data_IF_589472753908
#
_entry.id   IF_589472753908
#
_cell.length_a   1.000
_cell.length_b   1.000
_cell.length_c   1.000
_cell.angle_alpha   90.00
_cell.angle_beta   90.00
_cell.angle_gamma   90.00
#
_symmetry.space_group_name_H-M   'P 1'
#
loop_
_entity.id
_entity.type
_entity.pdbx_description
1 polymer ?
#
# COMPACT_ATOMS: atom_id res chain seq x y z
N UNK A 1 -1.05 -20.59 -10.05
CA UNK A 1 -0.05 -19.92 -11.05
C UNK A 1 0.89 -19.67 -10.60
N UNK A 2 2.44 -19.95 -11.33
CA UNK A 2 3.52 -19.60 -10.30
C UNK A 2 4.32 -18.51 -11.26
N UNK A 3 4.75 -17.10 -10.11
CA UNK A 3 4.83 -16.42 -11.26
C UNK A 3 6.87 -16.18 -10.52
N UNK A 4 7.15 -17.38 -10.46
CA UNK A 4 8.80 -17.67 -9.74
C UNK A 4 9.28 -17.14 -11.25
N UNK A 5 9.45 -17.16 -12.60
CA UNK A 5 10.18 -16.72 -13.35
C UNK A 5 10.38 -15.07 -13.44
N UNK A 6 9.57 -14.57 -13.17
CA UNK A 6 9.12 -13.12 -12.91
C UNK A 6 10.15 -12.41 -11.34
N UNK A 7 9.41 -13.33 -10.36
CA UNK A 7 10.43 -13.59 -9.37
C UNK A 7 12.27 -13.20 -9.71
N UNK A 8 12.38 -14.46 -10.35
CA UNK A 8 13.69 -14.49 -10.52
C UNK A 8 14.32 -13.47 -11.34
N UNK A 9 13.82 -13.53 -12.33
CA UNK A 9 14.26 -12.31 -13.40
C UNK A 9 14.20 -10.54 -12.47
N UNK A 10 13.34 -10.05 -12.05
CA UNK A 10 13.32 -8.97 -10.96
C UNK A 10 14.51 -9.36 -9.77
N UNK A 11 14.93 -10.21 -9.44
CA UNK A 11 15.76 -10.82 -8.65
C UNK A 11 17.19 -10.02 -8.92
N UNK A 12 17.04 -10.93 -10.68
CA UNK A 12 18.96 -10.69 -11.14
C UNK A 12 18.63 -9.05 -12.19
N UNK A 13 17.82 -8.53 -12.03
CA UNK A 13 17.53 -7.56 -13.08
C UNK A 13 18.43 -6.41 -12.65
N UNK A 14 19.31 -6.44 -11.74
CA UNK A 14 20.28 -5.70 -11.17
C UNK A 14 21.85 -6.07 -10.91
N UNK A 15 21.83 -7.40 -11.34
CA UNK A 15 22.91 -8.75 -10.77
C UNK A 15 23.36 -9.48 -12.36
N UNK A 16 24.71 -9.12 -12.47
CA UNK A 16 25.39 -9.74 -13.68
C UNK A 16 24.88 -9.14 -14.83
N UNK A 17 25.49 -10.03 -16.01
CA UNK A 17 25.49 -9.23 -17.63
C UNK A 17 23.80 -8.48 -17.34
N UNK A 18 23.62 -7.50 -18.61
CA UNK A 18 22.44 -6.87 -18.42
C UNK A 18 21.66 -7.97 -19.74
N UNK A 19 20.24 -8.08 -19.48
CA UNK A 19 19.23 -9.34 -19.39
C UNK A 19 18.36 -8.47 -20.39
N UNK A 20 18.27 -7.69 -20.37
CA UNK A 20 16.92 -6.61 -20.93
C UNK A 20 16.34 -5.91 -20.40
N UNK A 21 15.33 -5.17 -20.33
CA UNK A 21 14.41 -3.86 -19.29
C UNK A 21 13.40 -4.89 -18.92
N UNK A 22 12.72 -4.97 -17.51
CA UNK A 22 11.60 -5.35 -16.84
C UNK A 22 10.25 -4.27 -17.89
N UNK A 23 9.16 -5.18 -17.72
CA UNK A 23 8.43 -4.61 -18.29
C UNK A 23 7.24 -4.78 -17.18
N UNK A 24 6.57 -3.66 -17.01
CA UNK A 24 5.35 -3.64 -15.79
C UNK A 24 4.01 -3.43 -16.94
N UNK A 25 2.97 -3.94 -17.33
CA UNK A 25 1.76 -2.81 -17.59
C UNK A 25 0.92 -3.11 -16.45
N UNK A 26 0.16 -1.89 -15.49
CA UNK A 26 -0.53 -2.05 -14.71
C UNK A 26 -2.06 -2.31 -14.97
N UNK A 27 -2.61 -3.32 -14.35
CA UNK A 27 -4.07 -3.45 -14.80
C UNK A 27 -5.26 -1.82 -14.73
N UNK A 28 -6.10 -1.72 -15.02
CA UNK A 28 -7.20 -0.58 -14.52
C UNK A 28 -7.61 -1.09 -12.93
N UNK A 29 -7.36 -0.12 -12.09
CA UNK A 29 -7.78 -0.77 -10.17
C UNK A 29 -8.96 -0.78 -10.37
N UNK A 30 -9.50 -1.48 -9.57
CA UNK A 30 -11.12 -1.52 -8.75
C UNK A 30 -10.84 -0.13 -8.42
N UNK A 31 -12.54 0.18 -7.93
CA UNK A 31 -12.57 1.16 -7.71
C UNK A 31 -12.60 1.23 -5.84
N UNK A 32 -11.99 1.96 -5.49
CA UNK A 32 -11.95 1.75 -4.02
C UNK A 32 -13.72 2.03 -3.13
N UNK A 33 -13.80 0.76 -2.45
CA UNK A 33 -15.42 1.08 -2.10
C UNK A 33 -15.75 1.96 -0.65
N UNK A 34 -14.54 1.67 -0.25
CA UNK A 34 -14.51 2.14 1.20
C UNK A 34 -13.78 3.42 1.85
N UNK A 35 -12.87 4.17 0.70
CA UNK A 35 -12.52 4.92 1.12
C UNK A 35 -10.73 5.31 1.52
N UNK A 36 -10.15 5.90 2.34
CA UNK A 36 -8.81 6.00 2.83
C UNK A 36 -9.23 5.43 3.95
N UNK A 37 -8.30 4.21 3.94
CA UNK A 37 -8.62 3.38 5.41
C UNK A 37 -8.15 3.49 6.75
N UNK A 38 -6.62 4.65 6.73
CA UNK A 38 -6.10 5.36 7.31
C UNK A 38 -7.23 5.87 8.39
N UNK A 39 -8.35 6.99 7.83
CA UNK A 39 -8.54 8.02 8.31
C UNK A 39 -10.37 7.23 8.50
N UNK A 40 -10.84 6.04 7.91
CA UNK A 40 -12.10 5.40 8.42
C UNK A 40 -12.31 4.59 9.07
N UNK A 41 -13.59 4.85 9.97
CA UNK A 41 -14.39 4.12 11.61
C UNK A 41 -14.79 2.63 11.05
N UNK A 42 -14.87 2.19 9.69
CA UNK A 42 -15.44 1.32 9.21
C UNK A 42 -13.92 -0.12 9.62
N UNK A 43 -15.04 -1.53 9.74
CA UNK A 43 -14.48 -2.63 10.20
C UNK A 43 -13.12 -2.52 9.25
N UNK A 44 -12.05 -3.20 9.04
CA UNK A 44 -11.08 -3.42 8.38
C UNK A 44 -11.79 -4.75 7.80
N UNK A 45 -12.34 -5.97 7.61
CA UNK A 45 -13.01 -6.58 6.82
C UNK A 45 -13.42 -5.99 5.16
N UNK A 46 -14.13 -4.74 5.65
CA UNK A 46 -14.82 -3.89 4.74
C UNK A 46 -14.13 -3.86 3.55
N UNK A 47 -12.68 -3.82 3.68
CA UNK A 47 -11.59 -3.50 2.61
C UNK A 47 -11.04 -4.84 1.91
N UNK A 48 -11.41 -6.19 2.64
CA UNK A 48 -10.99 -7.56 2.21
C UNK A 48 -11.22 -7.75 0.71
N UNK A 49 -12.79 -7.83 0.41
CA UNK A 49 -12.89 -8.05 -1.07
C UNK A 49 -12.04 -6.79 -2.08
N UNK A 50 -11.94 -6.11 -1.78
CA UNK A 50 -11.11 -5.01 -2.08
C UNK A 50 -9.95 -5.27 -2.81
N UNK A 51 -9.20 -6.08 -1.62
CA UNK A 51 -8.42 -5.86 -1.60
C UNK A 51 -8.08 -7.75 -2.79
N UNK A 52 -8.61 -8.40 -2.65
CA UNK A 52 -8.40 -9.36 -3.29
C UNK A 52 -9.04 -9.31 -4.92
N UNK A 53 -9.89 -8.80 -4.77
CA UNK A 53 -9.68 -7.97 -6.57
C UNK A 53 -8.75 -7.37 -7.06
N UNK A 54 -8.08 -6.18 -6.08
CA UNK A 54 -6.73 -6.37 -6.81
C UNK A 54 -6.32 -7.11 -7.54
N UNK A 55 -5.59 -7.90 -6.13
CA UNK A 55 -4.64 -9.21 -6.24
C UNK A 55 -4.89 -10.06 -7.79
N UNK A 56 -6.04 -10.19 -8.06
CA UNK A 56 -6.69 -11.07 -8.78
C UNK A 56 -6.68 -10.39 -10.03
N UNK A 57 -7.03 -9.07 -10.01
CA UNK A 57 -6.67 -7.87 -11.22
C UNK A 57 -5.82 -8.00 -11.75
N UNK A 58 -4.72 -8.36 -11.03
CA UNK A 58 -3.15 -7.86 -10.95
C UNK A 58 -2.45 -8.84 -11.81
N UNK A 59 -2.91 -10.33 -11.03
CA UNK A 59 -2.32 -11.69 -11.97
C UNK A 59 -2.88 -12.01 -12.69
N UNK A 60 -4.69 -11.72 -13.06
CA UNK A 60 -5.44 -11.92 -14.51
C UNK A 60 -4.22 -11.05 -15.68
N UNK A 61 -3.94 -9.93 -15.60
CA UNK A 61 -3.50 -9.04 -15.88
C UNK A 61 -2.16 -9.28 -16.40
N UNK A 62 -1.04 -9.71 -15.69
CA UNK A 62 0.48 -10.07 -15.78
C UNK A 62 -0.13 -11.17 -16.76
N UNK A 63 -0.66 -12.40 -16.68
CA UNK A 63 -0.83 -13.48 -17.22
C UNK A 63 -1.59 -13.33 -18.41
N UNK A 64 -2.57 -12.35 -19.07
CA UNK A 64 -3.09 -11.73 -20.09
C UNK A 64 -2.37 -11.36 -21.10
N UNK A 65 -1.08 -10.15 -20.54
CA UNK A 65 0.00 -9.60 -21.15
C UNK A 65 1.14 -10.42 -21.43
N UNK A 66 2.10 -10.90 -20.14
CA UNK A 66 3.16 -11.95 -20.33
C UNK A 66 4.11 -10.63 -19.90
N UNK A 67 3.63 -9.88 -18.89
CA UNK A 67 4.97 -8.93 -18.41
C UNK A 67 5.52 -9.48 -17.39
N UNK A 68 6.27 -8.76 -16.88
CA UNK A 68 7.23 -9.12 -15.56
C UNK A 68 6.62 -8.87 -14.01
N UNK A 69 5.87 -8.51 -14.40
CA UNK A 69 5.02 -8.28 -12.90
C UNK A 69 4.78 -9.26 -12.12
N UNK A 70 5.34 -9.40 -10.36
CA UNK A 70 4.58 -10.19 -9.21
C UNK A 70 3.74 -9.22 -8.86
N UNK A 71 2.13 -10.60 -9.03
CA UNK A 71 1.03 -9.94 -8.28
C UNK A 71 1.21 -9.91 -6.62
N UNK A 72 1.16 -8.57 -6.34
CA UNK A 72 1.05 -8.09 -4.89
C UNK A 72 -0.14 -7.62 -4.33
N UNK A 73 -0.05 -7.25 -3.09
CA UNK A 73 -1.33 -6.11 -2.48
C UNK A 73 -1.00 -4.48 -1.71
N UNK A 74 -0.84 -3.83 -3.37
CA UNK A 74 -0.15 -2.69 -2.96
C UNK A 74 -1.33 -1.91 -1.96
N UNK A 75 -1.33 -2.18 -1.05
CA UNK A 75 -1.82 -1.06 0.54
C UNK A 75 -1.17 0.43 0.16
N UNK A 76 -1.51 1.25 -0.75
CA UNK A 76 -1.50 2.77 -1.33
C UNK A 76 -2.18 3.59 -0.12
N UNK A 77 -0.94 4.38 0.38
CA UNK A 77 -1.16 5.09 1.25
C UNK A 77 -0.35 6.36 0.86
N UNK A 78 -1.15 7.80 0.82
CA UNK A 78 0.25 8.56 0.68
C UNK A 78 0.83 8.85 2.36
N UNK A 79 1.76 9.87 2.49
CA UNK A 79 2.85 10.06 3.18
C UNK A 79 2.62 10.58 4.37
N UNK A 80 1.27 10.90 4.82
CA UNK A 80 -0.20 10.92 5.71
C UNK A 80 0.42 9.67 6.96
N UNK A 81 0.71 8.82 5.94
CA UNK A 81 0.55 7.79 7.31
C UNK A 81 1.65 8.13 8.40
N UNK A 82 2.78 7.85 7.96
CA UNK A 82 3.66 8.89 8.50
C UNK A 82 3.72 9.67 9.01
N UNK A 83 3.06 11.19 8.77
CA UNK A 83 3.25 12.49 9.08
C UNK A 83 1.73 12.32 10.53
N UNK A 84 0.34 11.71 10.59
CA UNK A 84 -0.07 11.02 11.31
C UNK A 84 0.92 10.76 12.79
N UNK A 85 1.62 9.51 12.46
CA UNK A 85 2.46 8.94 13.62
C UNK A 85 3.22 9.87 14.04
N UNK A 86 3.47 11.05 14.05
CA UNK A 86 3.96 12.44 14.19
C UNK A 86 3.29 13.23 14.58
N UNK A 87 2.21 12.82 14.92
CA UNK A 87 0.86 13.66 15.65
C UNK A 87 -0.08 14.76 14.81
N UNK A 88 0.67 14.86 13.09
CA UNK A 88 -0.20 15.90 12.43
C UNK A 88 -1.33 15.13 12.42
N UNK A 89 -2.68 16.02 11.77
CA UNK A 89 -3.93 15.94 11.90
C UNK A 89 -4.14 15.37 10.40
N UNK A 90 -4.86 14.38 9.87
CA UNK A 90 -5.57 14.42 8.68
C UNK A 90 -6.38 14.89 7.98
N UNK A 91 -6.26 14.90 7.12
CA UNK A 91 -7.25 15.80 6.55
C UNK A 91 -8.27 15.16 5.34
N UNK A 92 -9.48 14.66 5.71
CA UNK A 92 -9.81 13.81 4.75
C UNK A 92 -10.68 15.02 3.41
N UNK A 93 -10.41 15.46 2.17
CA UNK A 93 -11.17 16.50 1.25
C UNK A 93 -13.36 15.28 1.17
N UNK A 94 -13.75 16.45 0.91
CA UNK A 94 -15.18 16.29 1.34
C UNK A 94 -15.55 16.17 -0.09
N UNK A 95 -16.31 15.20 -0.49
CA UNK A 95 -16.69 15.30 -2.53
C UNK A 95 -15.45 14.57 -3.30
N UNK A 96 -14.35 14.46 -2.99
CA UNK A 96 -13.08 14.46 -3.32
C UNK A 96 -12.81 12.27 -3.32
N UNK A 97 -11.79 11.97 -4.49
CA UNK A 97 -11.64 10.93 -4.48
C UNK A 97 -10.14 10.84 -4.25
N UNK A 98 -9.63 11.07 -3.36
CA UNK A 98 -8.01 11.36 -2.87
C UNK A 98 -8.24 11.07 -1.59
N UNK A 99 -6.62 10.72 -1.18
CA UNK A 99 -5.83 10.01 0.09
C UNK A 99 -6.20 11.68 1.51
N UNK A 100 -6.11 10.83 2.17
CA UNK A 100 -5.96 12.08 3.29
C UNK A 100 -4.88 13.44 3.41
N UNK A 101 -4.79 14.23 2.95
CA UNK A 101 -3.70 15.21 3.63
C UNK A 101 -3.26 15.15 5.20
N UNK A 102 -1.98 15.37 5.53
CA UNK A 102 -1.55 15.71 6.47
C UNK A 102 -1.77 17.01 6.42
N UNK A 103 -2.42 17.68 7.81
CA UNK A 103 -2.14 18.95 8.50
C UNK A 103 -0.37 19.22 9.05
N UNK A 104 -0.05 20.85 8.86
CA UNK A 104 1.55 20.81 9.81
C UNK A 104 1.16 20.70 11.17
N UNK A 105 2.21 20.02 11.72
CA UNK A 105 2.22 19.93 13.55
C UNK A 105 2.82 20.87 13.74
N UNK A 106 3.70 21.34 13.38
CA UNK A 106 4.81 22.38 13.85
C UNK A 106 5.25 23.30 12.87
N UNK A 107 5.62 24.29 13.57
CA UNK A 107 5.94 25.41 12.14
C UNK A 107 7.46 26.10 12.63
N UNK A 108 8.05 25.64 13.57
CA UNK A 108 9.75 25.56 13.63
C UNK A 108 10.40 24.38 13.30
N UNK A 109 11.47 24.94 13.50
CA UNK A 109 12.41 23.32 13.87
C UNK A 109 13.00 22.98 15.42
N UNK A 110 13.06 24.03 16.50
CA UNK A 110 13.13 23.40 17.33
C UNK A 110 11.47 22.41 17.76
N UNK A 111 10.10 23.09 17.09
CA UNK A 111 9.12 22.18 17.65
C UNK A 111 9.15 21.15 17.37
N UNK A 112 9.62 20.77 15.88
CA UNK A 112 10.25 19.32 15.36
C UNK A 112 11.46 18.77 15.85
N UNK A 113 11.92 19.36 16.11
CA UNK A 113 13.12 18.60 17.18
C UNK A 113 12.92 17.75 18.39
N UNK A 114 11.64 18.54 19.35
CA UNK A 114 10.59 18.20 20.21
C UNK A 114 9.84 17.01 20.09
N UNK A 115 9.83 17.01 18.62
CA UNK A 115 8.96 15.30 18.40
C UNK A 115 8.82 14.27 18.50
N UNK A 116 8.45 13.26 19.98
CA UNK A 116 8.60 11.72 19.86
C UNK A 116 8.77 11.13 18.99
N UNK A 117 9.47 9.95 18.76
CA UNK A 117 9.46 9.40 17.73
C UNK A 117 8.18 8.13 18.09
N UNK A 118 7.81 8.14 16.96
CA UNK A 118 6.47 7.22 17.08
C UNK A 118 6.67 5.50 17.24
N UNK A 119 5.62 5.31 17.94
CA UNK A 119 5.84 3.67 18.06
C UNK A 119 5.25 3.09 17.17
N UNK A 120 5.25 2.81 15.77
CA UNK A 120 4.62 2.11 15.08
C UNK A 120 3.09 1.05 15.30
N UNK A 121 3.18 0.67 16.84
CA UNK A 121 1.95 -0.44 17.34
C UNK A 121 1.24 0.60 18.07
N UNK A 122 1.45 1.74 18.55
CA UNK A 122 0.69 2.60 19.05
C UNK A 122 0.02 3.93 18.51
N UNK A 123 0.84 4.44 17.46
CA UNK A 123 0.60 5.26 16.26
C UNK A 123 -1.17 4.76 15.71
N UNK A 124 -2.12 5.03 15.12
CA UNK A 124 -3.40 4.30 15.22
C UNK A 124 -3.15 4.36 13.70
N UNK A 125 -2.79 5.49 12.65
CA UNK A 125 -2.70 5.20 11.64
C UNK A 125 -1.68 4.07 10.94
N UNK A 126 -0.28 3.67 11.44
CA UNK A 126 0.44 2.39 11.75
C UNK A 126 -0.06 0.82 11.93
N UNK A 127 -0.86 0.95 12.88
CA UNK A 127 -1.60 0.23 13.40
C UNK A 127 -2.91 -0.28 12.76
N UNK A 128 -3.43 0.46 12.15
CA UNK A 128 -4.40 0.31 11.18
C UNK A 128 -3.58 -0.67 9.78
N UNK A 129 -2.91 0.37 9.30
CA UNK A 129 -2.40 -0.35 8.39
C UNK A 129 -1.64 -1.73 8.69
N UNK A 130 -1.17 -1.80 9.72
CA UNK A 130 -0.67 -3.43 9.35
C UNK A 130 -2.05 -4.60 10.20
N UNK A 131 -3.30 -3.43 10.64
CA UNK A 131 -4.47 -4.65 10.71
C UNK A 131 -4.74 -5.06 9.48
N UNK A 132 -4.60 -3.97 8.37
CA UNK A 132 -5.49 -4.80 6.47
C UNK A 132 -4.49 -5.28 5.93
N UNK A 133 -2.80 -5.09 6.40
CA UNK A 133 -1.68 -6.12 5.95
C UNK A 133 -2.35 -7.56 6.32
N UNK A 134 -2.14 -7.53 8.10
CA UNK A 134 -2.83 -8.96 8.09
C UNK A 134 -3.49 -9.61 8.07
N UNK A 135 -5.13 -8.90 7.55
CA UNK A 135 -6.03 -9.31 6.90
C UNK A 135 -5.96 -9.26 5.10
N UNK A 136 -4.51 -8.96 5.06
CA UNK A 136 -4.33 -9.10 3.06
C UNK A 136 -3.94 -10.60 2.97
N UNK A 137 -2.82 -11.09 4.15
CA UNK A 137 -2.30 -12.22 4.43
C UNK A 137 -2.93 -13.63 4.82
N UNK A 138 -3.75 -12.62 5.49
CA UNK A 138 -4.88 -13.71 6.10
C UNK A 138 -6.11 -14.60 4.95
N UNK A 139 -6.33 -13.40 4.02
CA UNK A 139 -6.94 -13.92 2.77
C UNK A 139 -6.41 -14.33 1.79
N UNK A 140 -4.93 -14.00 1.26
CA UNK A 140 -4.86 -14.55 -0.42
C UNK A 140 -3.38 -15.30 0.01
N UNK A 141 -2.57 -15.33 1.45
CA UNK A 141 -2.00 -16.53 1.90
C UNK A 141 -0.65 -15.68 1.59
N UNK A 142 0.31 -16.54 2.79
CA UNK A 142 1.60 -15.94 3.41
C UNK A 142 2.37 -15.68 1.89
N UNK A 143 2.59 -16.04 0.84
CA UNK A 143 3.51 -15.74 -0.40
C UNK A 143 2.96 -14.53 -1.35
N UNK A 144 1.80 -13.41 -1.11
CA UNK A 144 1.43 -13.18 -1.17
C UNK A 144 1.77 -11.64 -1.01
N UNK A 145 3.19 -11.02 -0.99
CA UNK A 145 3.88 -9.51 -0.62
C UNK A 145 3.98 -8.87 -1.21
#
# INVERSE_FOLDING_TARGET
MSFERNKQFLKDLFAGPFRGHGIVVSPPWPPNPAGDFLCSERPAQDWGPWIEAIYEAMAAHAMAVDDDSVPYVGLNTNTGIFAAAFGCRLHVYEGMDTNASALPAVETAEEADGLPDPDPLSAPSLARFFEIAALARTRLGPDVA
#
